data_IF_131517901043
#
_entry.id   IF_131517901043
#
_cell.length_a   1.000
_cell.length_b   1.000
_cell.length_c   1.000
_cell.angle_alpha   90.00
_cell.angle_beta   90.00
_cell.angle_gamma   90.00
#
_symmetry.space_group_name_H-M   'P 1'
#
loop_
_entity.id
_entity.type
_entity.pdbx_description
1 polymer ?
#
# COMPACT_ATOMS: atom_id res chain seq x y z
N UNK A 1 2.52 13.08 -0.65
CA UNK A 1 2.72 11.97 -1.53
C UNK A 1 1.24 11.58 -2.58
N UNK A 2 0.95 12.02 -4.23
CA UNK A 2 0.10 12.04 -4.74
C UNK A 2 -0.22 10.54 -4.86
N UNK A 3 -1.29 10.18 -5.45
CA UNK A 3 -1.86 8.60 -5.80
C UNK A 3 -0.74 8.22 -6.81
N UNK A 4 -0.44 8.76 -7.90
CA UNK A 4 0.72 8.65 -8.99
C UNK A 4 1.97 8.35 -7.60
N UNK A 5 2.51 8.96 -7.24
CA UNK A 5 3.62 9.02 -6.28
C UNK A 5 3.88 7.29 -5.72
N UNK A 6 1.92 7.26 -5.06
CA UNK A 6 2.49 5.61 -4.25
C UNK A 6 2.65 5.06 -5.45
N UNK A 7 1.29 4.64 -6.47
CA UNK A 7 1.45 3.64 -7.41
C UNK A 7 3.07 3.43 -8.07
N UNK A 8 3.86 4.81 -8.10
CA UNK A 8 5.06 4.13 -8.87
C UNK A 8 5.80 3.90 -7.56
N UNK A 9 6.02 3.95 -6.51
CA UNK A 9 6.26 3.43 -5.26
C UNK A 9 6.29 2.15 -5.38
N UNK A 10 5.07 1.73 -5.28
CA UNK A 10 4.50 0.08 -5.16
C UNK A 10 5.26 -0.72 -6.46
N UNK A 11 5.00 -0.54 -7.98
CA UNK A 11 5.89 -0.40 -8.70
C UNK A 11 7.10 -1.10 -8.45
N UNK A 12 7.89 -0.05 -8.03
CA UNK A 12 9.35 0.31 -7.81
C UNK A 12 9.69 -1.25 -6.68
N UNK A 13 9.00 -0.99 -5.90
CA UNK A 13 9.29 -1.93 -4.51
C UNK A 13 9.18 -3.32 -5.04
N UNK A 14 7.86 -3.52 -5.65
CA UNK A 14 7.88 -4.66 -6.17
C UNK A 14 9.12 -5.10 -7.29
N UNK A 15 9.71 -4.43 -7.83
CA UNK A 15 10.61 -4.71 -9.20
C UNK A 15 12.05 -4.88 -8.31
N UNK A 16 12.35 -3.84 -7.47
CA UNK A 16 13.47 -4.04 -6.64
C UNK A 16 14.01 -4.63 -5.87
N UNK A 17 12.74 -5.42 -4.93
CA UNK A 17 12.64 -6.33 -4.07
C UNK A 17 12.42 -7.64 -4.99
N UNK A 18 11.85 -7.76 -6.03
CA UNK A 18 11.88 -8.89 -7.14
C UNK A 18 10.82 -9.88 -6.34
N UNK A 19 9.88 -9.18 -6.22
CA UNK A 19 8.53 -9.45 -4.82
C UNK A 19 8.04 -10.40 -5.83
N UNK A 20 7.57 -10.13 -6.95
CA UNK A 20 6.74 -11.15 -8.27
C UNK A 20 7.27 -12.61 -7.98
N UNK A 21 8.25 -12.98 -7.76
CA UNK A 21 9.39 -14.11 -7.47
C UNK A 21 9.84 -14.44 -6.31
N UNK A 22 9.64 -13.21 -5.20
CA UNK A 22 10.16 -14.12 -4.13
C UNK A 22 11.39 -13.91 -3.96
N UNK A 23 12.61 -13.68 -4.84
CA UNK A 23 13.68 -14.62 -5.01
C UNK A 23 14.88 -14.45 -3.67
N UNK A 24 14.35 -13.02 -3.20
CA UNK A 24 14.90 -13.36 -2.04
C UNK A 24 14.28 -14.11 -0.25
N UNK A 25 13.74 -15.15 -0.94
CA UNK A 25 13.10 -15.65 0.22
C UNK A 25 12.51 -14.97 1.35
N UNK A 26 11.79 -14.00 1.45
CA UNK A 26 10.77 -13.50 2.16
C UNK A 26 9.59 -14.37 2.79
N UNK A 27 9.65 -14.60 3.92
CA UNK A 27 8.65 -15.27 4.43
C UNK A 27 7.41 -14.20 4.93
N UNK A 28 7.36 -13.03 5.17
CA UNK A 28 6.46 -12.25 5.32
C UNK A 28 6.50 -10.88 4.72
N UNK A 29 5.47 -10.13 3.94
CA UNK A 29 5.20 -9.37 3.61
C UNK A 29 4.45 -7.85 4.05
N UNK A 30 4.97 -6.82 4.98
CA UNK A 30 4.66 -5.88 5.85
C UNK A 30 4.43 -4.47 4.84
N UNK A 31 3.04 -4.11 4.45
CA UNK A 31 3.02 -2.63 4.14
C UNK A 31 2.62 -1.70 4.76
N UNK A 32 2.96 -0.78 5.38
CA UNK A 32 2.34 0.20 6.58
C UNK A 32 2.59 1.06 5.83
N UNK A 33 1.07 2.22 5.47
CA UNK A 33 0.66 3.40 5.12
C UNK A 33 0.44 4.40 5.97
N UNK A 34 1.46 5.51 6.05
CA UNK A 34 0.49 6.28 6.81
C UNK A 34 0.10 7.52 5.87
N UNK A 35 -0.78 8.13 6.40
CA UNK A 35 -1.96 8.70 5.84
C UNK A 35 -3.05 9.96 6.29
N UNK A 36 -2.87 10.99 6.00
CA UNK A 36 -4.63 11.85 6.66
C UNK A 36 -5.33 10.67 5.93
N UNK A 37 -6.73 11.04 6.86
CA UNK A 37 -7.99 10.23 6.81
C UNK A 37 -8.81 10.74 5.97
N UNK A 38 -9.79 10.45 4.92
CA UNK A 38 -10.87 11.02 3.98
C UNK A 38 -11.50 10.27 4.58
N UNK A 39 -12.87 10.08 4.24
CA UNK A 39 -14.23 9.42 4.78
C UNK A 39 -14.00 8.13 4.12
N UNK A 40 -14.32 6.69 5.53
CA UNK A 40 -14.01 6.05 4.63
C UNK A 40 -12.70 5.53 5.10
N UNK A 41 -12.44 4.39 4.29
CA UNK A 41 -11.14 3.72 4.00
C UNK A 41 -10.02 4.52 3.31
N UNK A 42 -10.16 5.78 3.09
CA UNK A 42 -9.37 6.20 1.93
C UNK A 42 -8.68 7.52 2.58
N UNK A 43 -7.72 7.10 1.68
CA UNK A 43 -6.17 8.23 1.93
C UNK A 43 -6.65 9.62 1.19
N UNK A 44 -6.15 10.91 1.80
CA UNK A 44 -6.57 12.23 1.45
C UNK A 44 -4.72 12.39 0.80
N UNK A 45 -4.46 12.31 -0.49
CA UNK A 45 -3.21 12.66 -0.71
C UNK A 45 -3.10 14.31 -1.07
N UNK A 46 -1.67 14.74 -0.81
CA UNK A 46 -1.17 15.85 -1.09
C UNK A 46 -1.98 16.60 -2.40
N UNK A 47 -1.94 15.93 -3.19
CA UNK A 47 -3.12 16.56 -4.81
C UNK A 47 -4.37 16.73 -4.42
N UNK A 48 -4.96 16.52 -3.21
CA UNK A 48 -6.23 16.81 -2.80
C UNK A 48 -7.28 15.39 -3.45
N UNK A 49 -6.42 14.42 -3.92
CA UNK A 49 -7.40 13.28 -4.70
C UNK A 49 -7.26 12.20 -3.26
N UNK A 50 -8.34 11.30 -3.70
CA UNK A 50 -8.66 10.50 -2.72
C UNK A 50 -8.39 9.03 -2.88
N UNK A 51 -7.04 8.40 -1.98
CA UNK A 51 -7.12 7.06 -2.45
C UNK A 51 -7.86 5.75 -2.10
N UNK A 52 -8.50 4.97 -2.54
CA UNK A 52 -9.49 3.93 -1.90
C UNK A 52 -8.06 2.92 -1.51
N UNK A 53 -8.17 1.91 -0.85
CA UNK A 53 -6.83 1.53 0.23
C UNK A 53 -7.21 0.07 -0.39
N UNK A 54 -8.87 -0.11 -0.18
CA UNK A 54 -9.37 -1.75 -1.33
C UNK A 54 -8.64 -1.87 -2.59
N UNK A 55 -8.78 -0.78 -3.60
CA UNK A 55 -8.15 -1.31 -4.88
C UNK A 55 -6.74 -0.91 -4.67
N UNK A 56 -5.71 -1.06 -3.73
CA UNK A 56 -4.51 -1.11 -3.41
C UNK A 56 -4.19 -2.17 -2.74
N UNK A 57 -4.91 -3.19 -2.08
CA UNK A 57 -5.21 -4.63 -1.27
C UNK A 57 -5.16 -5.62 -2.78
N UNK A 58 -5.53 -4.83 -4.02
CA UNK A 58 -5.41 -6.06 -4.84
C UNK A 58 -4.41 -5.84 -5.56
N UNK A 59 -3.32 -5.15 -5.70
CA UNK A 59 -2.13 -5.28 -6.33
C UNK A 59 -0.91 -6.00 -5.75
N UNK A 60 -1.62 -6.61 -4.87
CA UNK A 60 -0.36 -7.62 -3.36
C UNK A 60 -2.01 -9.27 -3.68
N UNK A 61 -3.01 -9.43 -4.55
CA UNK A 61 -3.72 -10.05 -4.42
C UNK A 61 -3.30 -11.18 -5.19
N UNK A 62 -3.94 -12.47 -4.76
CA UNK A 62 -3.41 -13.94 -5.00
C UNK A 62 -2.58 -14.30 -6.57
N UNK A 63 -3.06 -13.04 -7.21
CA UNK A 63 -2.86 -13.79 -9.02
C UNK A 63 -1.66 -12.42 -9.19
N UNK A 64 -1.56 -11.93 -8.32
CA UNK A 64 -0.91 -10.51 -8.70
C UNK A 64 0.85 -11.15 -8.27
N UNK A 65 0.51 -11.55 -6.96
CA UNK A 65 1.78 -11.62 -5.98
C UNK A 65 1.38 -13.59 -5.50
N UNK A 66 1.86 -14.50 -6.88
CA UNK A 66 1.60 -15.83 -6.94
C UNK A 66 2.75 -15.93 -5.97
N UNK A 67 4.08 -15.68 -5.67
CA UNK A 67 5.07 -16.09 -4.57
C UNK A 67 5.02 -15.70 -3.62
N UNK A 68 3.85 -14.95 -2.94
CA UNK A 68 3.52 -14.85 -1.66
C UNK A 68 2.17 -15.51 -1.22
N UNK A 69 1.72 -16.55 -2.09
CA UNK A 69 0.67 -17.23 -1.95
C UNK A 69 0.03 -17.52 -0.35
N UNK A 70 1.39 -18.51 0.16
CA UNK A 70 1.50 -19.42 1.16
C UNK A 70 1.71 -18.44 2.30
N UNK A 71 2.81 -16.99 2.12
CA UNK A 71 3.02 -16.26 3.01
C UNK A 71 2.27 -15.40 3.32
N UNK A 72 2.23 -14.94 4.78
CA UNK A 72 1.67 -14.08 5.44
C UNK A 72 1.96 -12.35 4.81
N UNK A 73 0.74 -11.90 4.40
CA UNK A 73 0.42 -10.53 3.78
C UNK A 73 -0.07 -9.25 4.63
N UNK A 74 0.69 -8.58 5.23
CA UNK A 74 0.11 -7.51 6.69
C UNK A 74 0.13 -6.40 6.04
N UNK A 75 -1.11 -5.39 5.63
CA UNK A 75 -1.21 -4.23 5.44
C UNK A 75 -1.77 -3.11 6.70
N UNK A 76 -0.83 -2.64 7.32
CA UNK A 76 -1.29 -1.71 8.42
C UNK A 76 -1.74 -0.01 7.59
N UNK A 77 -2.68 0.12 8.14
CA UNK A 77 -3.18 1.70 7.59
C UNK A 77 -3.00 2.53 9.05
N UNK A 78 -1.97 3.66 9.11
CA UNK A 78 -2.04 4.41 9.76
C UNK A 78 -2.43 6.11 9.79
N UNK A 79 -3.61 6.27 10.09
CA UNK A 79 -4.40 7.48 9.48
C UNK A 79 -4.28 8.55 10.74
N UNK A 80 -3.61 9.71 9.90
CA UNK A 80 -3.33 10.41 10.84
C UNK A 80 -4.36 11.90 10.70
N UNK A 81 -4.84 12.15 11.96
CA UNK A 81 -5.67 13.12 12.80
C UNK A 81 -4.98 13.95 12.20
N UNK A 82 -5.01 15.38 11.52
CA UNK A 82 -4.85 16.67 12.42
C UNK A 82 -5.36 17.25 13.22
N UNK A 83 -5.46 17.75 14.37
CA UNK A 83 -6.33 18.49 15.33
C UNK A 83 -5.95 19.79 15.18
N UNK A 84 -6.57 20.10 13.98
CA UNK A 84 -6.40 21.85 13.56
C UNK A 84 -8.01 22.05 13.02
N UNK A 85 -8.82 22.83 13.79
CA UNK A 85 -9.89 23.64 13.49
C UNK A 85 -10.76 23.09 14.34
N UNK A 86 -10.89 24.11 16.19
CA UNK A 86 -12.17 24.40 16.18
C UNK A 86 -12.14 25.57 16.15
#
# INVERSE_FOLDING_TARGET
MTKTDLQSFLVELIANHKLYKNTKKYDVLIIIICGHRQKGNMFLTSDRSSLSIDKKRTTFNYHEAESFKDFPKIFILLFVVLKEQI
#
